data_IF_701346700101
#
_entry.id   IF_701346700101
#
_cell.length_a   1.000
_cell.length_b   1.000
_cell.length_c   1.000
_cell.angle_alpha   90.00
_cell.angle_beta   90.00
_cell.angle_gamma   90.00
#
_symmetry.space_group_name_H-M   'P 1'
#
loop_
_entity.id
_entity.type
_entity.pdbx_description
1 polymer ?
#
# COMPACT_ATOMS: atom_id res chain seq x y z
N UNK A 1 42.11 23.36 11.25
CA UNK A 1 43.44 24.19 10.53
C UNK A 1 43.65 23.69 9.47
N UNK A 2 43.50 24.61 8.46
CA UNK A 2 44.38 24.35 7.04
C UNK A 2 43.81 23.81 6.28
N UNK A 3 43.44 23.77 5.07
CA UNK A 3 43.20 24.58 3.73
C UNK A 3 43.59 23.79 2.70
N UNK A 4 42.66 24.00 1.73
CA UNK A 4 43.01 24.02 0.30
C UNK A 4 43.70 23.94 -0.68
N UNK A 5 43.30 23.32 -1.99
CA UNK A 5 43.93 23.68 -2.92
C UNK A 5 42.73 23.01 -4.37
N UNK A 6 42.25 23.07 -5.05
CA UNK A 6 42.04 24.09 -5.80
C UNK A 6 43.19 23.89 -7.62
N UNK A 7 42.62 23.96 -8.61
CA UNK A 7 43.36 24.48 -9.90
C UNK A 7 42.93 23.38 -10.43
N UNK A 8 42.20 23.31 -12.01
CA UNK A 8 42.10 23.95 -12.89
C UNK A 8 42.41 23.47 -14.32
N UNK A 9 41.59 23.87 -15.42
CA UNK A 9 42.15 24.31 -16.63
C UNK A 9 42.49 22.96 -17.90
N UNK A 10 42.19 21.83 -18.34
CA UNK A 10 41.90 23.62 -20.14
C UNK A 10 40.78 22.38 -21.26
N UNK A 11 40.29 23.50 -21.39
CA UNK A 11 39.82 23.28 -23.00
C UNK A 11 40.60 22.41 -24.08
N UNK A 12 39.96 22.00 -24.79
CA UNK A 12 40.63 21.68 -26.51
C UNK A 12 39.50 21.72 -27.21
N UNK A 13 39.09 22.66 -27.83
CA UNK A 13 38.26 22.89 -29.30
C UNK A 13 38.91 21.77 -30.73
N UNK A 14 38.09 20.81 -31.15
CA UNK A 14 38.33 21.20 -32.32
C UNK A 14 36.91 20.79 -33.20
N UNK A 15 36.86 21.63 -33.93
CA UNK A 15 35.86 21.30 -35.82
C UNK A 15 36.35 20.91 -36.51
N UNK A 16 35.39 20.60 -37.16
CA UNK A 16 35.55 19.98 -38.64
C UNK A 16 34.48 19.58 -39.39
N UNK A 17 34.29 20.72 -40.29
CA UNK A 17 32.93 20.52 -41.28
C UNK A 17 32.92 19.98 -42.70
N UNK A 18 31.68 19.65 -43.08
CA UNK A 18 31.72 19.60 -44.69
C UNK A 18 31.94 18.67 -45.34
N UNK A 19 31.08 17.15 -45.96
CA UNK A 19 30.59 17.20 -47.18
C UNK A 19 29.41 16.78 -47.35
N UNK A 20 29.11 17.83 -48.41
CA UNK A 20 27.89 17.31 -48.94
C UNK A 20 27.62 16.34 -50.43
N UNK A 21 26.58 15.32 -50.33
CA UNK A 21 26.50 14.17 -51.58
C UNK A 21 25.08 13.65 -51.43
N UNK A 22 24.36 14.43 -52.60
CA UNK A 22 23.12 14.42 -52.92
C UNK A 22 22.14 12.42 -52.72
N UNK A 23 20.88 13.12 -52.50
CA UNK A 23 19.43 12.70 -53.06
C UNK A 23 19.69 11.14 -53.04
N UNK A 24 18.85 10.41 -52.60
CA UNK A 24 17.76 9.37 -53.03
C UNK A 24 16.52 9.68 -52.17
N UNK A 25 15.19 9.79 -52.85
CA UNK A 25 14.29 9.89 -51.80
C UNK A 25 13.70 8.43 -51.26
N UNK A 26 13.41 8.18 -49.93
CA UNK A 26 12.95 6.84 -49.14
C UNK A 26 12.26 7.14 -47.94
N UNK A 27 10.98 6.55 -48.59
CA UNK A 27 9.78 6.85 -47.70
C UNK A 27 9.94 7.02 -46.18
N UNK A 28 10.13 8.00 -45.33
CA UNK A 28 9.80 8.03 -43.93
C UNK A 28 8.80 7.23 -43.05
N UNK A 29 8.67 6.18 -42.75
CA UNK A 29 7.95 5.75 -41.84
C UNK A 29 8.11 5.64 -40.98
N UNK A 30 7.30 7.06 -40.49
CA UNK A 30 7.58 7.35 -38.96
C UNK A 30 7.07 6.32 -37.85
N UNK A 31 7.90 5.83 -37.54
CA UNK A 31 7.72 4.82 -36.52
C UNK A 31 7.32 5.76 -34.89
N UNK A 32 6.52 5.98 -34.35
CA UNK A 32 5.87 6.38 -33.64
C UNK A 32 6.60 5.59 -32.69
N UNK A 33 7.74 6.11 -31.85
CA UNK A 33 8.03 5.61 -30.26
C UNK A 33 6.98 6.31 -29.61
N UNK A 34 6.57 4.79 -29.20
CA UNK A 34 5.41 4.84 -28.36
C UNK A 34 6.00 4.98 -26.66
N UNK A 35 6.35 6.42 -26.46
CA UNK A 35 6.68 6.07 -25.18
C UNK A 35 5.84 5.51 -24.07
N UNK A 36 6.09 4.00 -23.94
CA UNK A 36 5.55 3.68 -22.49
C UNK A 36 5.76 4.28 -21.75
N UNK A 37 5.03 5.00 -20.81
CA UNK A 37 4.82 5.85 -19.65
C UNK A 37 4.64 4.39 -18.90
N UNK A 38 6.31 4.37 -17.84
CA UNK A 38 6.55 3.42 -16.94
C UNK A 38 5.19 3.68 -15.72
N UNK A 39 4.16 3.43 -15.85
CA UNK A 39 3.26 3.60 -14.28
C UNK A 39 3.86 2.82 -13.14
N UNK A 40 4.47 3.48 -12.56
CA UNK A 40 5.36 2.97 -11.35
C UNK A 40 3.90 2.53 -10.59
N UNK A 41 4.04 1.23 -10.06
CA UNK A 41 3.46 0.77 -9.27
C UNK A 41 3.30 0.84 -8.41
N UNK A 42 2.47 1.37 -7.00
CA UNK A 42 2.27 1.85 -5.94
C UNK A 42 1.83 0.76 -5.06
N UNK A 43 2.76 0.35 -4.10
CA UNK A 43 2.59 -0.69 -3.49
C UNK A 43 1.96 -0.35 -2.18
N UNK A 44 0.82 -0.72 -1.79
CA UNK A 44 0.02 -0.97 -0.62
C UNK A 44 0.04 -2.12 0.28
N UNK A 45 0.94 -2.10 1.78
CA UNK A 45 0.08 -3.12 2.05
C UNK A 45 -0.78 -3.23 3.57
N UNK A 46 -1.97 -4.25 3.47
CA UNK A 46 -2.77 -3.88 4.54
C UNK A 46 -2.55 -5.47 5.25
N UNK A 47 -2.49 -5.46 6.55
CA UNK A 47 -3.06 -5.90 7.25
C UNK A 47 -4.67 -6.58 7.75
N UNK A 48 -4.93 -7.88 7.77
CA UNK A 48 -6.30 -8.14 7.95
C UNK A 48 -6.79 -9.53 8.57
N UNK A 49 -7.42 -9.59 9.36
CA UNK A 49 -7.77 -10.91 9.90
C UNK A 49 -8.38 -11.63 8.31
N UNK A 50 -8.34 -13.52 8.56
CA UNK A 50 -8.33 -14.33 7.47
C UNK A 50 -9.90 -13.72 6.58
N UNK A 51 -11.01 -13.85 7.60
CA UNK A 51 -12.16 -14.14 7.02
C UNK A 51 -13.45 -12.94 8.36
N UNK A 52 -13.96 -12.14 7.69
CA UNK A 52 -14.41 -11.70 6.21
C UNK A 52 -13.06 -10.27 5.38
N UNK A 53 -12.31 -10.15 6.21
CA UNK A 53 -11.61 -8.99 5.84
C UNK A 53 -10.77 -9.44 4.83
N UNK A 54 -9.84 -10.57 5.19
CA UNK A 54 -8.76 -10.68 3.81
C UNK A 54 -9.81 -11.17 2.72
N UNK A 55 -10.61 -11.90 2.31
CA UNK A 55 -11.43 -12.44 1.73
C UNK A 55 -12.27 -11.05 0.78
N UNK A 56 -12.43 -10.18 1.75
CA UNK A 56 -12.57 -8.84 1.20
C UNK A 56 -11.54 -8.05 0.03
N UNK A 57 -10.28 -8.24 0.53
CA UNK A 57 -8.95 -7.24 0.01
C UNK A 57 -9.02 -7.98 -1.12
N UNK A 58 -9.32 -8.92 -1.32
CA UNK A 58 -8.70 -10.45 -2.45
C UNK A 58 -9.54 -9.99 -3.51
N UNK A 59 -11.08 -9.24 -3.37
CA UNK A 59 -12.03 -9.23 -4.40
C UNK A 59 -11.40 -7.80 -4.79
N UNK A 60 -10.94 -6.62 -3.92
CA UNK A 60 -10.46 -5.28 -4.06
C UNK A 60 -9.14 -5.35 -5.46
N UNK A 61 -8.05 -6.63 -4.87
CA UNK A 61 -6.83 -6.69 -6.00
C UNK A 61 -7.04 -6.18 -7.19
N UNK A 62 -7.63 -6.72 -8.23
CA UNK A 62 -7.93 -6.67 -9.42
C UNK A 62 -7.99 -4.79 -10.03
N UNK A 63 -9.40 -4.37 -8.71
CA UNK A 63 -9.55 -3.29 -8.80
C UNK A 63 -8.44 -2.28 -8.88
N UNK A 64 -7.55 -2.63 -7.63
CA UNK A 64 -6.94 -1.75 -7.75
C UNK A 64 -5.29 -1.73 -9.17
N UNK A 65 -5.46 -3.25 -8.62
CA UNK A 65 -4.37 -3.23 -9.79
C UNK A 65 -4.42 -1.84 -11.06
N UNK A 66 -6.12 -2.37 -11.78
CA UNK A 66 -6.47 -0.93 -12.74
C UNK A 66 -5.93 0.51 -12.80
N UNK A 67 -5.51 0.81 -11.39
CA UNK A 67 -5.38 2.10 -11.15
C UNK A 67 -3.73 1.93 -10.45
N UNK A 68 -3.13 1.23 -11.06
CA UNK A 68 -1.45 0.95 -10.67
C UNK A 68 -1.34 0.78 -9.48
N UNK A 69 -2.05 0.01 -8.14
CA UNK A 69 -1.54 0.02 -7.20
C UNK A 69 -1.67 -1.02 -6.58
N UNK A 70 -0.23 -1.86 -5.94
CA UNK A 70 -0.17 -3.45 -5.88
C UNK A 70 -0.60 -3.62 -4.63
N UNK A 71 -1.99 -4.03 -4.55
CA UNK A 71 -2.53 -4.97 -2.74
C UNK A 71 -1.66 -5.62 -2.30
N UNK A 72 -1.35 -5.50 -1.31
CA UNK A 72 -0.34 -6.83 -0.59
C UNK A 72 -1.14 -6.73 0.87
N UNK A 73 -1.84 -8.49 0.81
CA UNK A 73 -2.42 -8.62 2.22
C UNK A 73 -1.87 -9.22 3.08
N UNK A 74 -1.46 -8.79 4.22
CA UNK A 74 -0.89 -9.67 5.06
C UNK A 74 -1.97 -10.30 6.31
N UNK A 75 -2.23 -11.47 6.39
CA UNK A 75 -3.07 -12.39 7.39
C UNK A 75 -2.57 -12.25 8.49
N UNK A 76 -3.53 -12.29 9.84
CA UNK A 76 -3.40 -12.06 11.01
C UNK A 76 -3.88 -12.70 11.73
N UNK A 77 -4.15 -13.83 12.65
CA UNK A 77 -4.76 -14.53 13.75
C UNK A 77 -5.54 -13.98 15.22
N UNK A 78 -4.45 -13.04 15.25
CA UNK A 78 -4.85 -11.75 16.33
C UNK A 78 -4.72 -10.46 16.14
N UNK A 79 -5.46 -10.22 17.33
CA UNK A 79 -5.96 -8.19 17.33
C UNK A 79 -4.68 -7.51 17.58
N UNK A 80 -3.50 -8.26 17.76
CA UNK A 80 -3.07 -6.73 18.45
C UNK A 80 -1.68 -6.51 17.27
N UNK A 81 -0.84 -7.56 16.77
CA UNK A 81 -0.10 -7.63 15.71
C UNK A 81 -1.09 -6.41 14.47
N UNK A 82 -1.40 -6.32 14.02
CA UNK A 82 -2.28 -5.60 12.73
C UNK A 82 -2.16 -4.19 13.33
N UNK A 83 -2.35 -3.68 14.36
CA UNK A 83 -2.18 -2.93 14.90
C UNK A 83 -0.93 -2.06 15.03
N UNK A 84 -0.02 -2.86 15.82
CA UNK A 84 1.21 -2.48 16.29
C UNK A 84 2.33 -3.08 14.27
N UNK A 85 2.02 -3.12 13.81
CA UNK A 85 2.28 -3.17 12.02
C UNK A 85 1.92 -2.18 11.45
N UNK A 86 1.01 -1.38 11.72
CA UNK A 86 0.55 -0.04 11.69
C UNK A 86 1.70 0.99 12.13
N UNK A 87 1.61 0.99 13.28
CA UNK A 87 2.28 1.57 13.93
C UNK A 87 3.65 1.69 13.71
N UNK A 88 4.31 0.94 13.91
CA UNK A 88 6.05 0.68 13.20
C UNK A 88 6.05 1.02 11.75
N UNK A 89 4.94 1.29 11.07
CA UNK A 89 5.16 1.27 9.74
C UNK A 89 5.55 0.14 8.66
N UNK A 90 5.72 -1.21 9.54
CA UNK A 90 5.56 -2.15 8.48
C UNK A 90 4.45 -2.43 7.64
N UNK A 91 3.22 -2.10 7.94
CA UNK A 91 2.05 -1.73 7.23
C UNK A 91 1.31 -0.48 6.60
N UNK A 92 1.36 -0.03 5.95
CA UNK A 92 0.39 1.09 5.74
C UNK A 92 -1.20 1.36 6.13
N UNK A 93 -1.51 0.48 6.05
CA UNK A 93 -3.09 0.36 6.62
C UNK A 93 -3.55 -1.54 7.33
N UNK A 94 -4.58 -1.57 8.29
CA UNK A 94 -5.23 -2.56 8.57
C UNK A 94 -6.77 -2.48 8.70
N UNK A 95 -7.50 -3.63 8.08
CA UNK A 95 -8.77 -3.50 8.20
C UNK A 95 -9.16 -4.73 9.07
N UNK A 96 -9.21 -5.06 9.94
CA UNK A 96 -10.18 -6.12 10.97
C UNK A 96 -10.98 -5.74 12.31
N UNK A 97 -11.08 -3.92 12.39
CA UNK A 97 -11.25 -3.18 13.88
C UNK A 97 -12.54 -2.79 13.52
N UNK A 98 -13.34 -2.69 15.00
CA UNK A 98 -14.23 -1.54 15.34
C UNK A 98 -13.48 -0.40 15.81
N UNK A 99 -14.32 0.75 15.80
CA UNK A 99 -13.28 2.08 16.07
C UNK A 99 -13.43 1.99 17.84
N UNK A 100 -14.55 1.43 18.55
CA UNK A 100 -14.36 1.59 19.81
C UNK A 100 -12.64 0.49 20.28
N UNK A 101 -12.20 -0.48 20.25
CA UNK A 101 -11.61 -1.26 20.02
C UNK A 101 -9.82 -0.65 19.72
N UNK A 102 -10.42 0.22 18.20
CA UNK A 102 -9.02 1.01 18.28
C UNK A 102 -8.75 2.29 18.69
N UNK A 103 -9.70 2.67 19.15
CA UNK A 103 -9.24 3.88 20.47
C UNK A 103 -9.17 3.53 21.57
N UNK A 104 -9.31 2.54 22.33
CA UNK A 104 -9.34 1.47 23.97
C UNK A 104 -7.79 1.37 23.24
N UNK A 105 -7.14 0.72 22.01
CA UNK A 105 -6.36 0.52 21.96
C UNK A 105 -4.90 1.00 21.71
N UNK A 106 -4.99 2.42 21.10
CA UNK A 106 -4.51 3.87 21.14
C UNK A 106 -4.46 4.22 22.51
N UNK A 107 -4.92 4.18 23.20
CA UNK A 107 -5.50 4.56 24.43
C UNK A 107 -3.85 3.51 25.24
N UNK A 108 -4.40 2.33 25.42
CA UNK A 108 -3.65 1.46 26.47
C UNK A 108 -2.44 1.15 25.85
N UNK A 109 -1.74 1.47 24.28
CA UNK A 109 -0.96 0.85 23.88
C UNK A 109 0.19 2.22 23.35
N UNK A 110 -0.15 3.57 23.92
CA UNK A 110 0.15 4.83 23.26
C UNK A 110 0.52 4.99 22.15
N UNK A 111 -0.22 4.30 20.83
CA UNK A 111 -0.54 3.94 19.50
C UNK A 111 -1.40 5.31 18.92
N UNK A 112 -1.04 5.59 17.58
CA UNK A 112 -1.55 6.80 16.85
C UNK A 112 -2.43 7.10 15.49
N UNK A 113 -3.05 5.25 15.67
CA UNK A 113 -3.67 5.30 14.57
C UNK A 113 -4.57 5.80 14.44
N UNK A 114 -4.77 6.01 13.26
CA UNK A 114 -6.51 6.46 12.74
C UNK A 114 -7.55 5.74 11.63
N UNK A 115 -8.66 6.13 12.17
CA UNK A 115 -9.92 5.55 11.44
C UNK A 115 -10.04 6.44 10.03
N UNK A 116 -9.71 5.56 8.74
CA UNK A 116 -10.05 6.44 7.41
C UNK A 116 -11.11 6.23 6.88
N UNK A 117 -11.99 4.91 7.46
CA UNK A 117 -13.49 4.45 6.76
C UNK A 117 -13.69 3.66 7.66
N UNK A 118 -15.13 3.59 7.62
CA UNK A 118 -16.13 2.54 8.19
C UNK A 118 -16.63 1.94 6.77
N UNK A 119 -16.33 0.13 6.55
CA UNK A 119 -16.08 -0.43 5.46
C UNK A 119 -17.85 -1.28 5.71
N UNK A 120 -18.03 -1.79 6.86
CA UNK A 120 -18.99 -2.41 6.88
C UNK A 120 -19.49 -3.12 8.18
N UNK A 121 -20.02 -3.73 8.59
CA UNK A 121 -20.92 -3.98 10.17
C UNK A 121 -21.06 -5.35 10.12
N UNK A 122 -20.91 -6.10 11.55
CA UNK A 122 -20.80 -7.06 11.66
C UNK A 122 -21.61 -7.47 12.65
N UNK A 123 -22.90 -7.99 12.61
CA UNK A 123 -23.93 -8.10 13.56
C UNK A 123 -23.36 -9.00 14.72
N UNK A 124 -23.25 -8.52 15.74
CA UNK A 124 -23.39 -9.50 17.58
C UNK A 124 -24.56 -10.47 17.07
N UNK A 125 -24.25 -12.02 17.41
CA UNK A 125 -24.96 -13.03 17.38
C UNK A 125 -24.71 -13.83 18.99
N UNK A 126 -25.45 -13.80 19.59
CA UNK A 126 -25.69 -14.80 20.54
C UNK A 126 -25.79 -16.31 20.63
N UNK A 127 -25.35 -17.29 20.58
CA UNK A 127 -25.01 -18.66 20.38
C UNK A 127 -25.47 -19.58 21.24
N UNK A 128 -26.10 -20.46 21.02
CA UNK A 128 -25.92 -21.73 22.47
C UNK A 128 -24.69 -22.10 22.50
N UNK A 129 -24.39 -22.52 23.73
CA UNK A 129 -23.53 -23.30 24.33
C UNK A 129 -23.73 -23.98 25.47
N UNK A 130 -23.21 -23.92 26.49
CA UNK A 130 -23.48 -24.24 27.70
C UNK A 130 -24.45 -24.18 28.22
N UNK A 131 -25.21 -22.92 28.05
CA UNK A 131 -26.80 -22.59 28.23
C UNK A 131 -27.76 -22.58 27.20
N UNK A 132 -28.50 -23.14 27.33
CA UNK A 132 -29.40 -23.27 25.49
C UNK A 132 -30.22 -21.74 25.28
N UNK A 133 -30.59 -21.47 26.74
CA UNK A 133 -31.95 -20.60 26.49
C UNK A 133 -31.07 -19.11 27.38
N UNK A 134 -32.01 -17.91 27.00
CA UNK A 134 -31.41 -16.48 27.36
C UNK A 134 -31.96 -16.82 28.84
N UNK A 135 -32.95 -17.42 29.48
CA UNK A 135 -33.41 -17.49 30.79
C UNK A 135 -32.47 -18.20 31.60
N UNK A 136 -31.97 -19.78 31.18
CA UNK A 136 -30.99 -20.38 31.60
C UNK A 136 -30.13 -19.83 31.88
N UNK A 137 -29.41 -18.23 30.98
CA UNK A 137 -28.42 -17.80 31.15
C UNK A 137 -28.56 -16.61 32.38
N UNK A 138 -29.09 -16.16 32.26
CA UNK A 138 -29.80 -15.58 33.51
C UNK A 138 -29.57 -16.24 34.86
N UNK A 139 -30.02 -17.10 34.74
CA UNK A 139 -30.29 -17.94 36.21
C UNK A 139 -28.53 -17.93 36.47
N UNK A 140 -27.87 -18.43 35.69
CA UNK A 140 -26.67 -19.06 35.78
C UNK A 140 -25.88 -17.89 36.87
N UNK A 141 -25.94 -16.40 36.90
CA UNK A 141 -25.13 -16.18 37.56
C UNK A 141 -24.60 -16.24 38.99
#
# INVERSE_FOLDING_TARGET
MKKIVASVLALALAASLAACGSSTASSASSAASSEAASTETTVLKVGASPSPHAEILEQVKPILAEQGIDLQVTEFDDYVMPNTAVEDGSLDANYFQHLPYLEDFNAENNTHIVSVSAIHVEPMGLYGGRQTSLDALKASK
#
